data_IF_417855478933
#
_entry.id   IF_417855478933
#
_cell.length_a   1.000
_cell.length_b   1.000
_cell.length_c   1.000
_cell.angle_alpha   90.00
_cell.angle_beta   90.00
_cell.angle_gamma   90.00
#
_symmetry.space_group_name_H-M   'P 1'
#
loop_
_entity.id
_entity.type
_entity.pdbx_description
1 polymer ?
#
# COMPACT_ATOMS: atom_id res chain seq x y z
N UNK A 1 -9.42 -21.54 -4.10
CA UNK A 1 -9.67 -21.62 -5.36
C UNK A 1 -9.36 -19.20 -5.50
N UNK A 2 -8.66 -18.89 -6.23
CA UNK A 2 -8.36 -17.33 -6.11
C UNK A 2 -9.91 -16.60 -6.97
N UNK A 3 -10.31 -16.30 -6.54
CA UNK A 3 -11.89 -15.47 -6.75
C UNK A 3 -11.50 -14.14 -7.91
N UNK A 4 -9.90 -14.53 -8.74
CA UNK A 4 -9.80 -13.70 -9.48
C UNK A 4 -8.67 -14.46 -10.67
N UNK A 5 -8.65 -13.68 -11.86
CA UNK A 5 -8.26 -14.81 -12.90
C UNK A 5 -6.92 -13.89 -12.88
N UNK A 6 -5.66 -14.86 -12.93
CA UNK A 6 -4.50 -14.86 -13.41
C UNK A 6 -3.92 -14.97 -14.36
N UNK A 7 -2.41 -14.89 -14.53
CA UNK A 7 -2.01 -15.32 -16.03
C UNK A 7 -1.81 -16.51 -16.04
N UNK A 8 -2.11 -17.60 -14.84
CA UNK A 8 -2.18 -18.99 -15.16
C UNK A 8 -3.51 -19.59 -16.29
N UNK A 9 -4.07 -18.17 -16.10
CA UNK A 9 -5.60 -18.18 -17.06
C UNK A 9 -5.53 -17.61 -18.28
N UNK A 10 -4.34 -17.20 -18.99
CA UNK A 10 -4.18 -16.40 -19.89
C UNK A 10 -3.80 -17.33 -21.28
N UNK A 11 -4.50 -17.57 -22.49
CA UNK A 11 -3.56 -17.91 -23.56
C UNK A 11 -3.07 -16.48 -24.07
N UNK A 12 -1.50 -16.46 -24.19
CA UNK A 12 -0.97 -15.12 -24.82
C UNK A 12 -0.31 -14.81 -25.74
N UNK A 13 0.01 -16.09 -26.18
CA UNK A 13 1.46 -16.52 -27.13
C UNK A 13 0.69 -15.89 -28.40
N UNK A 14 1.15 -14.35 -29.05
CA UNK A 14 1.23 -13.76 -29.81
C UNK A 14 0.24 -12.75 -30.26
N UNK A 15 -0.52 -12.84 -28.59
CA UNK A 15 -1.48 -11.89 -28.53
C UNK A 15 -0.91 -10.22 -28.06
N UNK A 16 -1.64 -9.52 -28.47
CA UNK A 16 -1.50 -7.83 -27.95
C UNK A 16 -1.77 -8.06 -26.80
N UNK A 17 -0.88 -7.77 -25.52
CA UNK A 17 -1.43 -7.75 -24.16
C UNK A 17 -0.83 -6.17 -23.36
N UNK A 18 -2.17 -5.31 -23.08
CA UNK A 18 -2.40 -3.91 -22.72
C UNK A 18 -1.93 -4.37 -21.15
N UNK A 19 -0.91 -4.08 -20.40
CA UNK A 19 -0.56 -4.57 -18.89
C UNK A 19 -0.66 -2.45 -18.50
N UNK A 20 -1.80 -2.86 -17.64
CA UNK A 20 -1.46 -1.61 -16.77
C UNK A 20 -0.17 -1.93 -15.61
N UNK A 21 0.77 -0.73 -15.67
CA UNK A 21 2.04 -1.02 -14.95
C UNK A 21 1.95 -0.08 -14.03
N UNK A 22 2.27 -0.25 -13.16
CA UNK A 22 2.69 0.87 -11.96
C UNK A 22 4.01 1.43 -11.78
N UNK A 23 4.15 2.59 -13.29
CA UNK A 23 5.41 3.28 -13.70
C UNK A 23 4.87 4.48 -13.52
N UNK A 24 4.66 5.22 -12.44
CA UNK A 24 4.55 6.44 -11.53
C UNK A 24 5.49 6.42 -9.85
N UNK A 25 6.91 6.53 -10.82
CA UNK A 25 7.90 6.61 -9.78
C UNK A 25 8.28 7.50 -9.48
N UNK A 26 9.55 7.78 -8.15
CA UNK A 26 9.86 8.93 -7.93
C UNK A 26 11.17 9.28 -9.08
N UNK A 27 10.87 10.36 -9.14
CA UNK A 27 11.88 11.04 -10.37
C UNK A 27 12.56 12.66 -10.09
N UNK A 28 14.11 12.50 -10.48
CA UNK A 28 14.32 13.98 -10.61
C UNK A 28 15.03 14.42 -11.80
N UNK A 29 14.62 15.66 -12.61
CA UNK A 29 15.15 15.73 -13.43
C UNK A 29 15.21 14.93 -14.81
N UNK A 30 13.51 13.74 -14.89
CA UNK A 30 14.13 12.96 -15.54
C UNK A 30 14.37 12.29 -15.81
N UNK A 31 15.40 11.53 -14.20
CA UNK A 31 15.87 9.79 -14.16
C UNK A 31 15.15 10.01 -12.60
N UNK A 32 14.68 8.46 -13.05
CA UNK A 32 14.13 7.68 -11.82
C UNK A 32 15.14 7.48 -10.57
N UNK A 33 14.86 7.79 -9.64
CA UNK A 33 15.51 8.00 -8.26
C UNK A 33 15.28 6.63 -7.40
N UNK A 34 13.79 6.23 -7.80
CA UNK A 34 13.68 4.67 -7.32
C UNK A 34 12.61 3.69 -8.23
N UNK A 35 13.80 2.57 -8.52
CA UNK A 35 13.10 1.51 -9.51
C UNK A 35 12.20 0.58 -9.15
N UNK A 36 12.19 0.58 -7.75
CA UNK A 36 11.54 -0.65 -6.51
C UNK A 36 10.29 -0.83 -7.72
N UNK A 37 9.19 -0.05 -8.11
CA UNK A 37 7.84 -0.41 -8.59
C UNK A 37 8.28 -1.47 -9.82
N UNK A 38 9.14 -0.83 -10.58
CA UNK A 38 9.87 -0.87 -12.11
C UNK A 38 10.13 -2.56 -11.81
N UNK A 39 11.38 -2.77 -10.66
CA UNK A 39 11.44 -4.52 -10.40
C UNK A 39 10.64 -4.70 -10.19
N UNK A 40 9.20 -4.57 -9.32
CA UNK A 40 8.35 -5.04 -8.73
C UNK A 40 7.49 -5.86 -9.99
N UNK A 41 7.13 -5.00 -10.98
CA UNK A 41 6.34 -5.63 -11.80
C UNK A 41 7.14 -6.17 -12.92
N UNK A 42 8.66 -6.63 -12.74
CA UNK A 42 9.35 -7.36 -13.77
C UNK A 42 9.27 -8.69 -14.30
N UNK A 43 8.73 -9.58 -13.39
CA UNK A 43 8.14 -10.61 -13.74
C UNK A 43 7.39 -11.02 -14.37
N UNK A 44 5.95 -10.31 -13.92
CA UNK A 44 4.51 -10.37 -14.73
C UNK A 44 5.07 -9.88 -16.53
N UNK A 45 5.70 -8.78 -16.96
CA UNK A 45 6.44 -9.12 -18.11
C UNK A 45 6.93 -9.61 -18.45
N UNK A 46 8.13 -10.03 -17.94
CA UNK A 46 9.13 -11.03 -18.56
C UNK A 46 8.07 -12.15 -19.21
N UNK A 47 7.21 -13.05 -17.97
CA UNK A 47 6.52 -13.96 -17.83
C UNK A 47 6.08 -14.21 -19.43
N UNK A 48 5.19 -12.87 -20.09
CA UNK A 48 4.39 -12.79 -21.22
C UNK A 48 5.07 -12.38 -21.77
N UNK A 49 6.02 -11.80 -22.08
CA UNK A 49 7.18 -11.80 -23.46
C UNK A 49 7.61 -13.34 -24.07
N UNK A 50 7.74 -13.99 -22.88
CA UNK A 50 8.71 -14.95 -23.18
C UNK A 50 7.64 -16.10 -23.15
N UNK A 51 6.60 -15.79 -22.78
CA UNK A 51 5.14 -16.54 -23.19
C UNK A 51 4.56 -16.65 -25.07
N UNK A 52 5.61 -15.50 -25.50
CA UNK A 52 5.19 -14.79 -26.94
C UNK A 52 4.33 -14.08 -27.28
N UNK A 53 3.62 -13.25 -25.88
CA UNK A 53 3.01 -12.18 -26.29
C UNK A 53 3.34 -10.59 -26.65
N UNK A 54 2.57 -10.03 -27.35
CA UNK A 54 3.32 -8.30 -27.62
C UNK A 54 2.81 -7.24 -26.55
N UNK A 55 3.69 -7.41 -25.56
CA UNK A 55 3.72 -6.92 -23.86
C UNK A 55 3.76 -5.25 -24.56
N UNK A 56 2.66 -4.52 -24.07
CA UNK A 56 2.09 -3.13 -24.66
C UNK A 56 2.23 -2.50 -23.11
N UNK A 57 2.77 -1.80 -22.52
CA UNK A 57 2.88 -1.15 -20.71
C UNK A 57 1.97 0.32 -20.95
N UNK A 58 0.87 0.30 -20.22
CA UNK A 58 -0.22 1.51 -20.00
C UNK A 58 0.11 1.94 -18.96
N UNK A 59 0.16 2.99 -17.85
CA UNK A 59 0.21 3.79 -17.16
C UNK A 59 0.13 5.33 -17.32
N UNK A 60 0.15 6.02 -15.79
CA UNK A 60 0.11 7.01 -15.18
C UNK A 60 1.34 7.64 -14.97
N UNK A 61 2.28 8.88 -15.28
CA UNK A 61 2.93 9.70 -14.65
C UNK A 61 2.60 10.88 -13.67
N UNK A 62 3.01 11.06 -12.49
CA UNK A 62 2.40 12.16 -12.16
C UNK A 62 0.95 13.13 -12.21
N UNK A 63 0.64 13.77 -11.93
CA UNK A 63 -0.78 14.55 -12.21
C UNK A 63 -0.57 16.40 -13.19
N UNK A 64 -0.82 15.64 -14.77
CA UNK A 64 -0.15 16.61 -15.26
C UNK A 64 -1.51 17.41 -15.30
N UNK A 65 -1.97 18.61 -15.99
CA UNK A 65 -2.70 19.61 -15.86
C UNK A 65 -3.15 19.88 -17.46
N UNK A 66 -2.04 18.72 -18.58
CA UNK A 66 -2.15 19.14 -19.43
C UNK A 66 -0.89 18.16 -20.43
N UNK A 67 -0.91 18.06 -21.39
CA UNK A 67 0.41 17.56 -22.40
C UNK A 67 2.13 18.33 -21.76
N UNK A 68 3.00 17.86 -20.59
CA UNK A 68 3.82 18.91 -20.87
C UNK A 68 5.17 17.26 -20.84
N UNK A 69 6.70 17.47 -21.67
CA UNK A 69 7.34 16.84 -21.75
C UNK A 69 8.15 16.48 -19.80
N UNK A 70 7.35 17.31 -19.02
CA UNK A 70 8.16 16.77 -17.23
C UNK A 70 7.29 15.44 -16.97
N UNK A 71 6.03 15.06 -17.72
CA UNK A 71 5.11 14.18 -17.44
C UNK A 71 5.18 13.13 -17.96
N UNK A 72 6.01 13.10 -19.00
CA UNK A 72 5.90 11.81 -20.05
C UNK A 72 6.73 10.79 -19.50
N UNK A 73 5.93 9.83 -19.91
CA UNK A 73 6.91 8.36 -19.45
C UNK A 73 8.37 7.75 -20.42
N UNK A 74 8.52 8.94 -21.33
CA UNK A 74 9.81 8.38 -21.88
C UNK A 74 11.05 7.93 -21.13
N UNK A 75 11.25 8.85 -20.33
CA UNK A 75 12.87 9.22 -19.29
C UNK A 75 12.03 7.26 -18.47
N UNK A 76 11.06 6.75 -17.94
CA UNK A 76 10.57 6.00 -17.30
C UNK A 76 10.86 5.17 -18.16
N UNK A 77 10.56 4.90 -19.14
CA UNK A 77 10.54 3.69 -20.31
C UNK A 77 11.55 3.39 -20.42
N UNK A 78 13.17 4.11 -20.49
CA UNK A 78 14.10 3.95 -20.90
C UNK A 78 14.52 3.44 -19.20
N UNK A 79 14.32 3.64 -17.69
CA UNK A 79 14.46 2.83 -17.10
C UNK A 79 14.05 1.40 -16.60
N UNK A 80 12.75 1.37 -17.59
CA UNK A 80 11.97 -0.33 -17.75
C UNK A 80 12.93 -0.96 -18.48
N UNK A 81 13.91 -0.57 -19.42
CA UNK A 81 14.29 -0.70 -20.98
C UNK A 81 15.90 -1.62 -19.70
N UNK A 82 16.34 -0.24 -19.11
CA UNK A 82 17.84 -0.99 -18.19
C UNK A 82 17.74 -1.72 -17.15
N UNK A 83 16.45 -1.86 -16.59
CA UNK A 83 16.21 -2.51 -15.21
C UNK A 83 15.37 -4.07 -15.86
N UNK A 84 14.70 -4.31 -17.46
CA UNK A 84 14.54 -5.39 -17.73
C UNK A 84 15.97 -5.91 -18.42
N UNK A 85 17.07 -5.51 -18.74
CA UNK A 85 17.90 -5.30 -19.82
C UNK A 85 17.43 -6.09 -21.14
N UNK A 86 16.45 -5.59 -21.87
CA UNK A 86 15.70 -5.91 -23.09
C UNK A 86 15.53 -4.37 -23.60
N UNK A 87 15.09 -4.72 -24.75
CA UNK A 87 14.67 -3.30 -25.53
C UNK A 87 12.96 -2.99 -25.37
N UNK A 88 12.80 -1.72 -25.51
CA UNK A 88 11.82 -1.59 -24.88
C UNK A 88 11.17 0.40 -25.98
N UNK A 89 10.51 0.14 -27.07
CA UNK A 89 10.11 0.97 -27.81
C UNK A 89 9.11 2.01 -27.08
N UNK A 90 9.53 3.24 -26.84
CA UNK A 90 8.62 4.25 -26.02
C UNK A 90 7.93 4.89 -27.76
N UNK A 91 6.36 4.63 -27.37
CA UNK A 91 5.14 5.49 -28.52
C UNK A 91 4.92 7.02 -27.87
N UNK A 92 5.12 7.97 -28.48
CA UNK A 92 4.56 9.29 -27.98
C UNK A 92 3.09 9.71 -28.09
N UNK A 93 2.36 8.63 -28.16
CA UNK A 93 0.61 8.93 -27.43
C UNK A 93 0.59 7.56 -26.97
N UNK A 94 -0.50 7.34 -26.68
CA UNK A 94 -1.56 6.16 -25.93
C UNK A 94 -2.80 6.01 -26.78
N UNK A 95 -2.84 6.57 -27.39
CA UNK A 95 -4.05 6.12 -28.28
C UNK A 95 -4.03 6.73 -29.76
N UNK A 96 -4.64 6.51 -30.92
CA UNK A 96 -4.62 7.05 -31.93
C UNK A 96 -3.91 6.09 -33.03
N UNK A 97 -3.95 6.98 -34.07
CA UNK A 97 -3.20 6.62 -35.21
C UNK A 97 -1.14 5.74 -34.89
N UNK A 98 -0.81 6.74 -34.10
CA UNK A 98 0.51 6.58 -33.80
C UNK A 98 0.77 5.62 -33.04
N UNK A 99 -0.12 4.88 -32.00
CA UNK A 99 -0.01 4.12 -30.95
C UNK A 99 -0.64 2.20 -31.84
N UNK A 100 -1.49 2.80 -32.67
CA UNK A 100 -2.26 1.55 -33.89
C UNK A 100 -0.89 1.11 -34.65
N UNK A 101 -0.27 2.02 -35.13
CA UNK A 101 1.03 1.87 -36.22
C UNK A 101 2.02 1.10 -35.50
N UNK A 102 2.35 1.68 -34.38
CA UNK A 102 3.65 1.15 -33.50
C UNK A 102 3.08 -0.04 -32.97
N UNK A 103 1.69 -0.55 -32.51
CA UNK A 103 1.06 -2.07 -32.38
C UNK A 103 1.56 -2.83 -33.50
N UNK A 104 0.95 -2.88 -34.35
CA UNK A 104 0.82 -3.18 -35.91
C UNK A 104 2.09 -4.07 -35.71
N UNK A 105 3.13 -3.08 -36.04
CA UNK A 105 4.40 -3.06 -36.43
C UNK A 105 5.35 -4.38 -35.10
N UNK A 106 4.85 -4.40 -33.85
CA UNK A 106 5.25 -5.73 -33.35
C UNK A 106 5.04 -6.62 -33.55
N UNK A 107 6.40 -7.78 -32.49
CA UNK A 107 6.36 -9.22 -32.99
C UNK A 107 6.81 -9.94 -31.70
N UNK A 108 6.17 -10.81 -31.95
CA UNK A 108 6.31 -11.62 -30.24
C UNK A 108 7.05 -11.38 -29.69
N UNK A 109 7.06 -11.41 -28.47
CA UNK A 109 8.30 -10.90 -27.59
C UNK A 109 8.71 -9.33 -27.26
N UNK A 110 8.35 -8.69 -28.55
CA UNK A 110 8.41 -7.41 -28.41
C UNK A 110 8.08 -6.76 -26.96
N UNK A 111 8.29 -5.43 -26.61
CA UNK A 111 8.03 -4.64 -25.48
C UNK A 111 7.72 -2.71 -26.32
N UNK A 112 6.56 -2.73 -26.28
CA UNK A 112 6.19 -1.02 -26.37
C UNK A 112 5.63 -0.58 -24.85
N UNK A 113 6.24 0.86 -24.68
CA UNK A 113 5.74 1.46 -23.33
C UNK A 113 4.61 2.53 -24.42
N UNK A 114 3.47 2.93 -23.93
CA UNK A 114 2.85 3.92 -24.29
C UNK A 114 3.07 5.22 -23.44
N UNK A 115 2.62 6.57 -24.14
CA UNK A 115 2.92 7.93 -23.39
C UNK A 115 1.44 7.92 -22.29
N UNK A 116 1.53 8.89 -21.35
CA UNK A 116 1.06 8.71 -20.24
C UNK A 116 -0.26 8.75 -19.95
N UNK A 117 -1.15 7.69 -19.91
CA UNK A 117 -2.66 7.93 -19.90
C UNK A 117 -3.36 9.47 -19.67
N UNK A 118 -2.79 9.78 -18.48
CA UNK A 118 -3.24 11.08 -17.77
C UNK A 118 -3.43 12.42 -18.83
N UNK A 119 -2.49 12.08 -19.86
CA UNK A 119 -2.75 12.97 -20.62
C UNK A 119 -4.20 13.36 -21.15
N UNK A 120 -4.77 12.37 -21.28
CA UNK A 120 -5.86 12.52 -21.97
C UNK A 120 -7.15 12.68 -20.46
N UNK A 121 -8.17 13.88 -20.51
CA UNK A 121 -9.13 13.76 -19.39
C UNK A 121 -9.74 12.20 -19.13
N UNK A 122 -9.87 11.83 -20.21
CA UNK A 122 -10.78 10.58 -20.36
C UNK A 122 -10.15 9.43 -19.41
N UNK A 123 -9.12 9.73 -19.14
CA UNK A 123 -8.30 7.80 -18.25
C UNK A 123 -9.06 8.38 -16.79
N UNK A 124 -9.28 9.42 -16.27
CA UNK A 124 -9.92 9.63 -15.04
C UNK A 124 -11.10 9.60 -14.56
N UNK A 125 -11.83 9.98 -15.90
CA UNK A 125 -13.62 9.68 -15.80
C UNK A 125 -13.83 8.42 -16.33
N UNK A 126 -13.17 7.45 -16.48
CA UNK A 126 -13.37 6.21 -17.11
C UNK A 126 -14.21 6.53 -18.77
N UNK A 127 -13.99 7.44 -19.36
CA UNK A 127 -14.38 8.01 -20.14
C UNK A 127 -15.03 6.73 -21.04
N UNK A 128 -16.11 6.08 -21.67
CA UNK A 128 -15.82 4.96 -22.69
C UNK A 128 -15.69 4.89 -24.03
N UNK A 129 -15.28 6.50 -24.33
CA UNK A 129 -14.67 6.51 -25.54
C UNK A 129 -13.31 6.34 -25.76
N UNK A 130 -12.83 6.55 -24.62
CA UNK A 130 -11.36 6.41 -24.45
C UNK A 130 -10.91 5.34 -24.48
N UNK A 131 -11.32 4.68 -23.45
CA UNK A 131 -11.78 2.80 -23.14
C UNK A 131 -11.66 2.06 -24.24
N UNK A 132 -12.62 2.70 -25.42
CA UNK A 132 -12.74 1.99 -26.82
C UNK A 132 -11.31 2.52 -27.73
N UNK A 133 -10.47 3.62 -27.59
CA UNK A 133 -9.76 3.59 -27.85
C UNK A 133 -8.75 3.36 -27.87
N UNK A 134 -8.47 2.95 -26.01
CA UNK A 134 -7.21 2.05 -25.53
C UNK A 134 -7.27 0.40 -26.12
N UNK A 135 -8.60 -0.07 -25.86
CA UNK A 135 -8.77 -1.20 -26.01
C UNK A 135 -8.41 -1.51 -27.71
N UNK A 136 -8.73 -1.07 -28.84
CA UNK A 136 -7.80 -1.13 -30.36
C UNK A 136 -6.47 -1.61 -30.16
N UNK A 137 -5.92 -1.23 -29.09
CA UNK A 137 -4.23 -1.80 -28.86
C UNK A 137 -4.43 -2.93 -28.77
N UNK A 138 -5.53 -3.84 -27.41
CA UNK A 138 -4.81 -5.19 -27.68
C UNK A 138 -5.86 -6.08 -27.49
N UNK A 139 -5.40 -7.43 -27.57
CA UNK A 139 -6.71 -8.54 -27.81
C UNK A 139 -6.67 -8.83 -25.95
N UNK A 140 -5.82 -8.80 -25.19
CA UNK A 140 -5.66 -9.13 -23.80
C UNK A 140 -5.67 -7.68 -22.75
N UNK A 141 -6.35 -7.56 -21.54
CA UNK A 141 -6.02 -6.74 -20.47
C UNK A 141 -5.17 -7.34 -19.57
N UNK A 142 -4.04 -6.89 -18.82
CA UNK A 142 -3.36 -6.86 -17.31
C UNK A 142 -3.36 -5.77 -16.78
N UNK A 143 -4.29 -6.23 -15.61
CA UNK A 143 -4.16 -5.09 -14.25
C UNK A 143 -2.88 -5.83 -13.05
N UNK A 144 -1.66 -4.80 -12.97
CA UNK A 144 -0.83 -5.26 -12.60
C UNK A 144 -0.38 -3.88 -11.35
N UNK A 145 -0.88 -3.26 -11.54
CA UNK A 145 -0.56 -2.09 -10.65
C UNK A 145 -1.84 -2.00 -9.82
N UNK A 146 -1.74 -2.60 -8.67
CA UNK A 146 -2.56 -2.53 -7.29
C UNK A 146 -2.62 -1.25 -6.59
N UNK A 147 -1.61 -0.52 -6.75
CA UNK A 147 -1.54 1.03 -6.26
C UNK A 147 -2.76 2.07 -7.46
N UNK A 148 -3.14 1.62 -8.24
CA UNK A 148 -4.17 2.51 -8.55
C UNK A 148 -5.37 1.82 -8.48
N UNK A 149 -5.73 0.56 -8.45
CA UNK A 149 -7.23 -0.56 -8.61
C UNK A 149 -8.08 0.09 -7.54
N UNK A 150 -7.84 1.26 -6.73
CA UNK A 150 -8.75 1.97 -6.02
C UNK A 150 -9.73 2.91 -6.70
N UNK A 151 -9.66 3.19 -7.81
CA UNK A 151 -9.48 3.92 -8.88
C UNK A 151 -10.37 3.51 -10.11
N UNK A 152 -11.93 4.10 -10.81
CA UNK A 152 -12.26 3.62 -11.51
C UNK A 152 -11.27 4.34 -12.55
N UNK A 153 -11.13 4.50 -13.09
CA UNK A 153 -10.19 5.11 -14.70
C UNK A 153 -10.05 4.29 -15.71
N UNK A 154 -10.14 4.75 -16.78
CA UNK A 154 -9.77 3.99 -18.52
C UNK A 154 -9.09 3.15 -18.13
N UNK A 155 -7.60 3.28 -17.85
CA UNK A 155 -6.56 2.13 -18.05
C UNK A 155 -6.44 1.10 -16.99
N UNK A 156 -7.66 1.01 -15.89
CA UNK A 156 -7.37 0.17 -15.06
C UNK A 156 -8.91 -0.54 -15.10
N UNK A 157 -10.38 0.08 -14.58
CA UNK A 157 -11.17 -0.77 -14.41
C UNK A 157 -11.95 -0.99 -15.92
N UNK A 158 -12.04 0.37 -16.59
CA UNK A 158 -12.80 0.04 -17.71
C UNK A 158 -12.05 -0.71 -19.10
N UNK A 159 -10.85 -0.63 -19.13
CA UNK A 159 -9.78 -2.00 -19.93
C UNK A 159 -10.52 -3.46 -19.30
N UNK A 160 -11.26 -3.26 -18.14
CA UNK A 160 -11.46 -4.79 -17.43
C UNK A 160 -12.33 -5.59 -17.69
N UNK A 161 -13.45 -4.75 -18.37
CA UNK A 161 -14.91 -4.52 -18.79
C UNK A 161 -15.65 -4.95 -20.29
N UNK A 162 -13.95 -4.63 -21.05
CA UNK A 162 -14.12 -4.62 -22.43
C UNK A 162 -12.94 -5.81 -23.00
N UNK A 163 -12.20 -5.76 -22.82
CA UNK A 163 -11.06 -6.74 -22.72
C UNK A 163 -11.34 -7.95 -21.67
N UNK A 164 -10.84 -9.23 -21.88
CA UNK A 164 -10.73 -10.32 -21.70
C UNK A 164 -9.66 -9.66 -20.35
N UNK A 165 -9.46 -9.89 -19.16
CA UNK A 165 -8.77 -9.58 -17.95
C UNK A 165 -8.31 -10.15 -17.23
N UNK A 166 -7.09 -9.74 -16.56
CA UNK A 166 -6.15 -11.02 -15.66
C UNK A 166 -5.42 -10.13 -15.05
N UNK A 167 -5.17 -10.51 -13.49
CA UNK A 167 -4.33 -9.87 -12.51
C UNK A 167 -2.62 -10.74 -12.82
N UNK A 168 -1.50 -9.66 -12.97
CA UNK A 168 -0.25 -9.54 -13.39
C UNK A 168 -0.04 -10.38 -12.14
N UNK A 169 1.66 -10.30 -12.13
CA UNK A 169 2.10 -11.40 -10.72
C UNK A 169 1.93 -10.26 -9.50
N UNK A 170 2.26 -8.94 -9.87
CA UNK A 170 2.79 -8.08 -8.96
C UNK A 170 0.99 -7.83 -8.11
N UNK A 171 -0.08 -7.85 -8.65
CA UNK A 171 -1.64 -7.93 -8.47
C UNK A 171 -1.89 -8.89 -7.47
N UNK A 172 -1.42 -10.07 -8.05
CA UNK A 172 -1.93 -11.38 -7.58
C UNK A 172 -1.34 -11.73 -6.38
N UNK A 173 -0.06 -11.30 -5.90
CA UNK A 173 0.67 -11.01 -4.65
C UNK A 173 0.19 -10.52 -3.88
N UNK A 174 -0.57 -9.44 -4.17
CA UNK A 174 -0.90 -8.67 -3.13
C UNK A 174 -2.21 -8.92 -3.00
N UNK A 175 -2.76 -10.02 -3.58
CA UNK A 175 -4.38 -10.03 -3.36
C UNK A 175 -4.02 -11.37 -2.55
N UNK A 176 -3.20 -12.77 -2.62
CA UNK A 176 -2.66 -13.65 -1.90
C UNK A 176 -2.74 -13.22 -0.57
N UNK A 177 -1.33 -12.13 -0.41
CA UNK A 177 -1.29 -11.35 1.08
C UNK A 177 -2.25 -11.38 1.95
N UNK A 178 -3.20 -10.49 0.73
CA UNK A 178 -4.56 -10.38 1.77
C UNK A 178 -5.49 -11.33 2.16
N UNK A 179 -5.99 -11.61 1.43
CA UNK A 179 -6.15 -13.26 1.50
C UNK A 179 -6.29 -14.13 3.18
N UNK A 180 -5.10 -14.15 2.87
CA UNK A 180 -4.13 -14.42 4.03
C UNK A 180 -4.47 -13.81 5.38
N UNK A 181 -4.73 -12.80 5.33
CA UNK A 181 -4.67 -12.09 6.54
C UNK A 181 -5.63 -11.15 6.97
N UNK A 182 -6.82 -11.61 6.24
CA UNK A 182 -8.17 -10.98 6.42
C UNK A 182 -9.24 -11.86 6.29
N UNK A 183 -9.65 -12.55 5.21
CA UNK A 183 -10.58 -13.40 5.12
C UNK A 183 -10.61 -14.89 5.30
N UNK A 184 -9.19 -15.55 5.44
CA UNK A 184 -8.92 -16.52 6.16
C UNK A 184 -7.71 -16.66 7.05
N UNK A 185 -7.22 -15.58 8.06
CA UNK A 185 -6.61 -15.22 8.81
C UNK A 185 -6.30 -16.58 9.84
N UNK A 186 -5.08 -17.06 9.72
CA UNK A 186 -4.75 -18.21 10.84
C UNK A 186 -4.90 -17.21 12.16
N UNK A 187 -5.44 -17.66 13.29
CA UNK A 187 -5.83 -16.93 14.51
C UNK A 187 -5.12 -17.23 15.96
N UNK A 188 -4.42 -16.21 16.38
CA UNK A 188 -4.84 -15.19 17.01
C UNK A 188 -4.06 -14.16 15.90
N UNK A 189 -5.57 -12.93 15.39
CA UNK A 189 -5.66 -11.72 14.17
C UNK A 189 -4.72 -10.93 15.62
N UNK A 190 -3.74 -10.30 15.20
CA UNK A 190 -3.18 -8.72 15.43
C UNK A 190 -3.34 -7.87 14.57
N UNK A 191 -3.79 -6.91 14.88
CA UNK A 191 -4.21 -5.35 13.89
C UNK A 191 -3.01 -4.03 14.61
N UNK A 192 -1.87 -3.85 13.98
CA UNK A 192 -1.19 -2.59 14.79
C UNK A 192 -2.06 -1.70 13.73
N UNK A 193 -2.39 -0.42 14.50
CA UNK A 193 -2.89 1.06 13.73
C UNK A 193 -2.16 2.07 14.24
N UNK A 194 -1.67 2.84 13.48
CA UNK A 194 -0.80 3.95 14.04
C UNK A 194 -1.04 5.10 13.32
N UNK A 195 -0.29 6.78 13.95
CA UNK A 195 -0.46 7.89 12.93
C UNK A 195 -1.14 8.70 14.07
N UNK A 196 -0.83 9.82 13.52
CA UNK A 196 -1.47 11.23 14.28
C UNK A 196 -2.76 11.57 14.54
N UNK A 197 -3.63 11.18 14.18
CA UNK A 197 -5.16 11.01 13.99
C UNK A 197 -6.31 10.08 13.90
N UNK A 198 -7.35 10.11 14.83
CA UNK A 198 -8.12 8.96 15.21
C UNK A 198 -9.18 9.31 13.60
N UNK A 199 -9.56 10.26 13.10
CA UNK A 199 -10.17 11.15 12.16
C UNK A 199 -10.15 10.70 10.96
N UNK A 200 -8.84 10.10 10.90
CA UNK A 200 -8.20 9.66 9.33
C UNK A 200 -8.59 7.88 9.26
N UNK A 201 -8.42 7.81 10.75
CA UNK A 201 -8.59 5.68 11.04
C UNK A 201 -9.90 5.26 10.99
N UNK A 202 -10.98 6.39 11.18
CA UNK A 202 -12.18 5.54 11.80
C UNK A 202 -12.72 4.41 10.67
N UNK A 203 -12.62 4.65 9.45
CA UNK A 203 -13.25 3.66 8.52
C UNK A 203 -12.46 1.90 8.85
N UNK A 204 -10.77 2.37 9.04
CA UNK A 204 -10.25 1.10 8.90
C UNK A 204 -10.45 0.88 10.47
N UNK A 205 -10.76 0.95 11.34
CA UNK A 205 -10.95 0.35 12.90
C UNK A 205 -12.12 -0.02 13.02
N UNK A 206 -12.99 0.93 12.28
CA UNK A 206 -14.02 -0.11 12.19
C UNK A 206 -14.45 -1.14 11.58
N UNK A 207 -14.06 -1.37 10.28
CA UNK A 207 -13.44 -2.95 9.71
C UNK A 207 -12.74 -4.13 10.27
N UNK A 208 -11.39 -3.68 10.62
CA UNK A 208 -10.81 -4.41 11.16
C UNK A 208 -11.46 -5.05 13.00
N UNK A 209 -12.25 -4.16 13.70
CA UNK A 209 -12.02 -4.44 15.38
C UNK A 209 -13.03 -5.84 14.90
N UNK A 210 -14.22 -5.93 14.23
CA UNK A 210 -14.42 -7.29 14.34
C UNK A 210 -14.01 -8.52 13.54
N UNK A 211 -12.97 -8.47 12.73
CA UNK A 211 -12.37 -9.27 11.88
C UNK A 211 -10.70 -9.79 13.08
N UNK A 212 -10.22 -8.69 14.10
CA UNK A 212 -9.00 -9.24 14.50
C UNK A 212 -9.23 -9.68 16.12
N UNK A 213 -8.54 -10.38 16.83
CA UNK A 213 -8.43 -10.73 18.37
C UNK A 213 -7.95 -9.49 18.64
N UNK A 214 -6.89 -9.02 18.69
CA UNK A 214 -6.44 -8.06 19.11
C UNK A 214 -5.95 -6.72 18.30
N UNK A 215 -6.43 -5.36 18.91
CA UNK A 215 -6.69 -4.09 18.20
C UNK A 215 -4.97 -3.42 19.10
N UNK A 216 -4.26 -3.18 18.58
CA UNK A 216 -3.18 -2.15 18.80
C UNK A 216 -2.95 -0.85 18.29
N UNK A 217 -3.06 0.09 19.26
CA UNK A 217 -3.19 1.60 18.53
C UNK A 217 -1.87 2.40 19.56
N UNK A 218 -0.97 2.73 18.12
CA UNK A 218 0.02 3.59 18.28
C UNK A 218 -0.52 4.80 18.08
N UNK A 219 0.60 5.42 17.99
CA UNK A 219 0.93 7.09 17.15
C UNK A 219 0.63 7.92 18.16
N UNK A 220 0.23 9.23 17.79
CA UNK A 220 -0.40 10.34 18.56
C UNK A 220 -1.65 10.07 18.67
N UNK A 221 -2.36 9.17 17.86
CA UNK A 221 -4.17 8.72 17.59
C UNK A 221 -4.11 7.79 19.18
N UNK A 222 -3.36 7.51 19.67
CA UNK A 222 -3.56 6.91 21.35
C UNK A 222 -3.49 7.68 21.92
N UNK A 223 -3.29 9.26 21.91
CA UNK A 223 -3.20 9.82 23.30
C UNK A 223 -4.82 10.12 23.52
N UNK A 224 -6.05 10.23 21.87
CA UNK A 224 -6.99 10.51 22.49
C UNK A 224 -8.10 9.43 22.91
N UNK A 225 -7.45 8.10 23.20
CA UNK A 225 -7.94 6.77 23.94
C UNK A 225 -7.47 7.09 24.90
N UNK A 226 -6.20 7.50 25.12
CA UNK A 226 -5.70 7.40 26.62
C UNK A 226 -6.53 8.70 27.71
N UNK A 227 -6.83 9.93 27.00
CA UNK A 227 -7.87 10.45 27.06
C UNK A 227 -9.07 10.41 27.47
N UNK A 228 -9.88 9.71 26.69
CA UNK A 228 -11.14 9.39 26.96
C UNK A 228 -10.82 7.54 28.22
N UNK A 229 -9.78 7.46 28.19
CA UNK A 229 -9.94 6.67 29.65
C UNK A 229 -9.10 7.76 30.86
N UNK A 230 -9.25 8.89 30.83
CA UNK A 230 -9.10 9.81 31.71
C UNK A 230 -7.43 10.69 32.49
N UNK A 231 -6.54 9.98 31.55
CA UNK A 231 -5.29 10.14 31.41
C UNK A 231 -4.99 11.52 30.95
N UNK A 232 -4.04 11.81 31.82
CA UNK A 232 -3.37 13.06 31.25
C UNK A 232 -2.13 13.23 29.93
N UNK A 233 -2.55 13.66 28.90
CA UNK A 233 -1.23 13.75 28.03
C UNK A 233 -0.43 15.11 27.73
N UNK A 234 -0.98 16.22 28.86
CA UNK A 234 0.03 16.80 28.36
C UNK A 234 -0.52 17.88 27.47
N UNK A 235 1.07 18.64 26.78
CA UNK A 235 1.05 19.12 25.40
C UNK A 235 0.48 18.44 23.82
N UNK A 236 0.59 16.90 23.68
CA UNK A 236 0.56 15.59 23.36
C UNK A 236 -0.30 16.32 22.38
N UNK A 237 -0.16 16.31 20.77
CA UNK A 237 -1.39 15.62 20.20
C UNK A 237 -2.31 15.25 20.06
N UNK A 238 -3.33 15.53 20.46
CA UNK A 238 -4.72 14.83 20.32
C UNK A 238 -5.98 15.60 19.61
N UNK A 239 -7.24 14.66 19.49
CA UNK A 239 -8.52 14.85 18.98
C UNK A 239 -9.43 15.79 19.90
N UNK A 240 -9.55 16.44 20.70
CA UNK A 240 -10.56 16.89 22.23
C UNK A 240 -11.66 16.27 21.71
N UNK A 241 -12.31 16.33 20.77
CA UNK A 241 -13.69 16.70 19.70
C UNK A 241 -13.79 14.73 19.75
N UNK A 242 -12.87 13.76 19.86
CA UNK A 242 -13.27 12.81 19.12
C UNK A 242 -12.66 11.71 20.45
N UNK A 243 -13.27 12.15 21.47
CA UNK A 243 -13.07 11.34 22.50
C UNK A 243 -13.68 10.49 22.87
N UNK A 244 -15.37 10.88 22.68
CA UNK A 244 -16.55 10.20 22.81
C UNK A 244 -16.19 9.39 21.72
N UNK A 245 -15.58 9.77 20.38
CA UNK A 245 -15.27 8.50 19.39
C UNK A 245 -14.50 7.74 20.15
N UNK A 246 -13.44 7.82 20.66
CA UNK A 246 -12.51 6.70 21.28
C UNK A 246 -13.05 5.92 22.16
N UNK A 247 -13.74 6.53 23.29
CA UNK A 247 -14.85 5.48 24.04
C UNK A 247 -15.63 4.80 23.47
N UNK A 248 -16.26 5.36 22.61
CA UNK A 248 -17.20 4.00 21.62
C UNK A 248 -16.64 2.96 21.44
N UNK A 249 -15.03 3.47 20.55
CA UNK A 249 -14.53 2.12 19.89
C UNK A 249 -14.04 1.22 21.08
N UNK A 250 -13.50 1.81 22.08
CA UNK A 250 -13.17 0.92 23.28
C UNK A 250 -14.52 -0.04 24.16
N UNK A 251 -15.52 0.66 23.80
CA UNK A 251 -16.87 -0.25 24.59
C UNK A 251 -17.27 -1.23 23.14
N UNK A 252 -16.81 -0.79 21.61
CA UNK A 252 -17.57 -1.68 21.07
C UNK A 252 -16.29 -3.21 21.20
N UNK A 253 -15.09 -2.62 21.15
CA UNK A 253 -13.97 -3.84 21.45
C UNK A 253 -14.50 -4.66 22.68
N UNK A 254 -14.61 -3.60 23.90
CA UNK A 254 -15.24 -4.68 25.03
C UNK A 254 -16.13 -5.63 24.97
N UNK A 255 -17.36 -5.29 23.88
CA UNK A 255 -18.70 -5.95 23.66
C UNK A 255 -18.41 -6.64 22.38
N UNK A 256 -17.42 -7.14 21.59
CA UNK A 256 -16.88 -7.80 20.75
C UNK A 256 -16.13 -9.02 21.27
N UNK A 257 -15.58 -8.47 22.71
CA UNK A 257 -14.43 -9.71 23.36
C UNK A 257 -13.34 -9.10 22.51
N UNK A 258 -12.65 -8.36 22.18
CA UNK A 258 -11.51 -8.18 21.80
C UNK A 258 -10.35 -7.12 22.67
N UNK A 259 -9.42 -7.79 22.09
CA UNK A 259 -8.12 -7.16 23.53
C UNK A 259 -8.35 -5.92 22.59
N UNK A 260 -8.30 -4.44 23.17
CA UNK A 260 -7.47 -3.62 22.86
C UNK A 260 -6.46 -3.01 23.77
N UNK A 261 -5.26 -2.68 23.28
CA UNK A 261 -4.42 -2.34 23.62
C UNK A 261 -3.54 -0.96 23.15
N UNK A 262 -3.15 -0.69 24.36
CA UNK A 262 -2.96 1.25 24.07
C UNK A 262 -1.83 0.91 25.09
N UNK A 263 -0.75 1.88 25.23
CA UNK A 263 0.43 2.38 25.90
C UNK A 263 0.30 2.41 27.48
N UNK A 264 1.46 2.06 28.08
CA UNK A 264 0.99 1.91 29.34
C UNK A 264 2.41 2.99 29.99
N UNK A 265 3.52 3.19 29.44
CA UNK A 265 4.21 4.47 29.33
C UNK A 265 4.98 4.79 27.80
N UNK A 266 5.52 5.95 27.85
CA UNK A 266 5.70 6.99 27.01
C UNK A 266 6.89 7.28 27.27
N UNK A 267 7.42 7.55 26.05
CA UNK A 267 8.92 8.87 25.81
C UNK A 267 8.17 9.90 25.57
N UNK A 268 8.71 11.03 26.41
CA UNK A 268 8.26 11.98 26.34
C UNK A 268 9.19 13.14 26.35
N UNK A 269 8.87 13.85 26.12
CA UNK A 269 9.45 15.53 25.62
C UNK A 269 9.39 16.65 25.76
N UNK A 270 9.68 18.33 25.76
CA UNK A 270 8.93 19.23 25.58
C UNK A 270 8.69 19.74 24.31
N UNK A 271 9.63 19.19 23.45
CA UNK A 271 9.86 19.80 22.16
C UNK A 271 10.08 18.16 21.36
N UNK A 272 9.12 18.11 20.14
CA UNK A 272 9.42 17.14 18.85
C UNK A 272 10.51 17.81 18.08
N UNK A 273 11.86 17.65 18.65
CA UNK A 273 13.25 17.97 17.83
C UNK A 273 14.22 16.83 18.01
N UNK A 274 15.09 16.45 16.70
CA UNK A 274 15.90 15.14 17.23
C UNK A 274 17.43 15.86 18.19
N UNK A 275 17.36 14.74 18.71
CA UNK A 275 18.53 15.44 19.95
C UNK A 275 17.30 15.51 21.43
N UNK A 276 16.72 15.71 21.47
CA UNK A 276 15.67 16.40 22.33
C UNK A 276 16.05 15.58 23.79
N UNK A 277 15.83 16.28 25.06
CA UNK A 277 15.88 15.41 26.16
C UNK A 277 14.78 14.85 26.68
N UNK A 278 14.89 13.58 26.85
CA UNK A 278 13.74 12.95 26.98
C UNK A 278 13.85 11.87 28.47
N UNK A 279 12.17 10.96 28.80
CA UNK A 279 12.11 10.90 30.09
C UNK A 279 11.34 9.77 29.44
N UNK A 280 10.84 8.31 30.06
CA UNK A 280 10.30 7.65 29.90
C UNK A 280 9.56 7.53 31.57
N UNK A 281 8.27 7.75 30.99
CA UNK A 281 7.48 7.91 32.32
C UNK A 281 6.11 7.03 32.16
N UNK A 282 5.80 7.03 33.38
CA UNK A 282 4.49 5.80 33.20
C UNK A 282 3.48 6.88 32.88
N UNK A 283 1.87 6.19 32.17
CA UNK A 283 1.03 6.77 31.50
C UNK A 283 0.25 8.02 32.39
N UNK A 284 0.36 7.29 33.55
CA UNK A 284 -0.11 8.03 34.77
C UNK A 284 0.10 9.48 35.27
N UNK A 285 1.53 9.37 34.81
CA UNK A 285 2.69 10.63 34.94
C UNK A 285 3.03 11.18 34.37
N UNK A 286 2.35 11.38 33.14
CA UNK A 286 2.79 12.96 31.64
C UNK A 286 2.26 13.61 32.62
N UNK A 287 3.76 14.89 32.67
CA UNK A 287 3.68 15.98 32.95
C UNK A 287 2.38 17.31 31.72
N UNK A 288 2.59 18.45 32.25
CA UNK A 288 1.91 19.19 31.73
C UNK A 288 2.99 20.08 30.52
N UNK A 289 3.90 19.91 30.07
CA UNK A 289 4.14 20.50 28.86
C UNK A 289 5.48 19.26 28.34
N UNK A 290 4.84 18.08 29.02
CA UNK A 290 5.60 17.03 28.09
C UNK A 290 4.57 16.71 26.81
N UNK A 291 5.11 16.23 25.81
CA UNK A 291 4.58 15.23 24.67
C UNK A 291 4.90 14.31 24.89
N UNK A 292 4.34 13.46 24.38
CA UNK A 292 4.28 11.97 23.98
C UNK A 292 4.75 11.66 22.94
N UNK A 293 5.38 11.12 22.16
CA UNK A 293 6.21 11.25 21.10
C UNK A 293 6.94 9.86 20.54
N UNK A 294 6.79 8.62 21.59
CA UNK A 294 7.25 7.29 21.36
C UNK A 294 6.14 6.36 23.18
N UNK A 295 6.33 5.55 22.37
CA UNK A 295 5.61 4.44 23.59
C UNK A 295 7.15 3.84 24.31
N UNK A 296 6.58 3.84 25.41
CA UNK A 296 8.05 3.05 26.42
C UNK A 296 8.52 1.97 26.50
N UNK A 297 9.76 1.83 27.06
CA UNK A 297 9.65 -0.16 26.76
C UNK A 297 9.12 -0.71 27.13
N UNK A 298 8.38 -0.52 28.35
CA UNK A 298 7.04 -1.59 28.80
C UNK A 298 5.91 -1.65 27.99
N UNK A 299 5.40 -0.75 27.49
CA UNK A 299 4.89 -0.81 25.99
C UNK A 299 5.23 -1.71 25.07
N UNK A 300 6.48 -1.99 24.61
CA UNK A 300 7.24 -2.28 23.39
C UNK A 300 7.13 -4.04 24.03
N UNK A 301 7.29 -4.12 25.58
CA UNK A 301 7.50 -5.19 25.49
C UNK A 301 6.17 -6.01 25.81
N UNK A 302 5.06 -5.19 25.76
CA UNK A 302 3.57 -5.26 26.32
C UNK A 302 3.35 -6.02 24.18
N UNK A 303 3.76 -5.36 23.88
CA UNK A 303 3.46 -4.91 22.40
C UNK A 303 3.87 -6.55 21.86
N UNK A 304 5.44 -6.54 21.47
CA UNK A 304 6.37 -8.35 21.26
C UNK A 304 5.16 -9.40 22.21
N UNK A 305 4.70 -9.28 23.62
CA UNK A 305 4.35 -10.18 23.78
C UNK A 305 3.12 -10.64 23.56
N UNK A 306 2.03 -9.54 22.75
CA UNK A 306 0.76 -10.04 22.06
C UNK A 306 1.55 -10.69 20.28
N UNK A 307 2.58 -9.91 20.10
CA UNK A 307 2.68 -10.48 18.45
C UNK A 307 3.13 -11.88 19.01
N UNK A 308 4.10 -12.32 20.10
CA UNK A 308 4.96 -13.42 20.36
C UNK A 308 3.41 -14.56 20.10
N UNK A 309 2.41 -14.35 20.87
CA UNK A 309 0.99 -15.03 20.14
C UNK A 309 0.02 -15.24 19.75
N UNK A 310 0.57 -13.92 18.58
CA UNK A 310 -0.64 -14.16 17.45
C UNK A 310 0.09 -14.86 15.90
N UNK A 311 -1.14 -15.33 15.63
CA UNK A 311 -0.43 -16.14 13.85
C UNK A 311 -0.37 -14.95 12.77
N UNK A 312 -1.31 -13.99 12.85
CA UNK A 312 -1.34 -12.99 11.79
C UNK A 312 -1.48 -11.81 12.54
N UNK A 313 -0.69 -10.47 11.73
CA UNK A 313 -0.06 -9.38 11.76
C UNK A 313 -0.90 -8.16 10.91
N UNK A 314 -2.12 -7.52 10.91
CA UNK A 314 -2.34 -6.62 9.67
C UNK A 314 -1.51 -5.10 10.64
N UNK A 315 -0.13 -4.58 9.86
CA UNK A 315 0.25 -3.71 10.43
C UNK A 315 0.21 -2.07 9.84
N UNK A 316 -0.54 -1.17 10.09
CA UNK A 316 -0.78 0.48 9.25
C UNK A 316 -0.43 1.45 10.32
N UNK A 317 0.60 2.11 10.52
CA UNK A 317 1.43 2.92 10.89
C UNK A 317 2.07 2.88 12.10
N UNK A 318 2.86 4.00 12.20
CA UNK A 318 3.85 3.77 13.34
C UNK A 318 3.61 4.31 14.53
N UNK A 319 4.16 3.70 15.59
CA UNK A 319 4.29 3.94 17.43
C UNK A 319 4.49 5.53 17.45
N UNK A 320 5.73 5.44 17.17
CA UNK A 320 5.91 7.30 17.60
C UNK A 320 6.63 8.29 16.54
N UNK A 321 6.83 9.35 16.87
CA UNK A 321 7.59 10.27 15.59
C UNK A 321 8.63 9.59 15.23
N UNK A 322 8.58 8.33 14.15
CA UNK A 322 9.41 8.14 13.94
C UNK A 322 10.91 8.36 13.32
N UNK A 323 9.83 9.44 12.55
CA UNK A 323 11.14 10.27 11.43
C UNK A 323 12.30 11.68 12.07
N UNK A 324 11.97 11.29 13.95
CA UNK A 324 12.94 11.94 14.44
C UNK A 324 13.52 11.32 15.65
N UNK A 325 14.93 11.09 15.83
CA UNK A 325 15.55 10.56 16.38
C UNK A 325 15.26 11.23 17.68
N UNK A 326 15.08 10.79 19.27
CA UNK A 326 15.01 8.69 19.24
C UNK A 326 13.62 8.67 19.65
N UNK A 327 12.51 9.14 18.83
CA UNK A 327 11.09 8.55 18.86
C UNK A 327 11.01 7.49 17.55
N UNK A 328 11.99 7.08 17.07
CA UNK A 328 11.79 6.13 16.19
C UNK A 328 11.96 4.77 16.94
N UNK A 329 12.51 4.44 17.82
CA UNK A 329 12.57 3.01 18.59
C UNK A 329 11.34 2.44 19.16
N UNK A 330 10.52 2.92 19.38
CA UNK A 330 9.42 1.88 19.80
C UNK A 330 8.86 1.07 18.29
N UNK A 331 8.94 1.85 17.30
CA UNK A 331 8.33 1.62 15.84
C UNK A 331 9.64 0.03 15.63
N UNK A 332 10.83 0.59 15.65
CA UNK A 332 11.69 -0.35 15.45
C UNK A 332 11.87 -1.64 15.85
N UNK A 333 12.24 -1.41 17.21
CA UNK A 333 11.96 -2.20 18.08
C UNK A 333 10.48 -4.04 17.94
N UNK A 334 9.14 -3.05 17.87
CA UNK A 334 8.05 -3.71 17.22
C UNK A 334 8.44 -4.55 15.86
N UNK A 335 9.01 -3.60 14.87
CA UNK A 335 8.98 -4.07 13.48
C UNK A 335 10.36 -5.15 13.88
N UNK A 336 11.13 -5.14 14.41
CA UNK A 336 12.55 -6.21 14.58
C UNK A 336 12.09 -7.38 15.25
N UNK A 337 10.80 -7.57 16.30
CA UNK A 337 10.15 -8.63 16.52
C UNK A 337 9.21 -9.18 15.91
N UNK A 338 8.66 -8.69 15.05
CA UNK A 338 7.31 -8.83 14.09
C UNK A 338 8.33 -9.50 12.65
N UNK A 339 9.53 -9.17 12.57
CA UNK A 339 10.53 -9.71 11.79
C UNK A 339 10.69 -11.29 11.74
N UNK A 340 11.43 -11.36 13.29
CA UNK A 340 12.01 -12.40 13.99
C UNK A 340 11.00 -13.54 13.74
N UNK A 341 10.07 -13.23 14.15
CA UNK A 341 8.37 -14.12 14.10
C UNK A 341 8.18 -14.41 13.11
N UNK A 342 8.18 -13.40 12.36
CA UNK A 342 7.95 -14.06 10.75
C UNK A 342 9.00 -14.91 10.07
N UNK A 343 10.12 -14.36 10.16
CA UNK A 343 11.31 -15.74 9.61
C UNK A 343 11.23 -16.98 10.16
N UNK A 344 10.77 -17.03 11.84
CA UNK A 344 10.86 -18.34 12.60
C UNK A 344 9.25 -18.89 11.98
N UNK A 345 8.85 -19.01 10.76
CA UNK A 345 7.35 -19.11 10.21
C UNK A 345 6.53 -19.42 11.47
N UNK A 346 6.46 -18.29 12.78
CA UNK A 346 5.75 -18.22 13.73
C UNK A 346 4.41 -16.80 13.42
N UNK A 347 4.68 -16.33 12.38
CA UNK A 347 4.00 -15.28 12.29
C UNK A 347 3.40 -14.40 10.55
N UNK A 348 2.26 -14.56 10.21
CA UNK A 348 2.37 -14.09 8.68
C UNK A 348 1.98 -12.40 9.19
N UNK A 349 2.90 -11.67 8.96
CA UNK A 349 2.53 -10.53 8.74
C UNK A 349 2.66 -9.62 7.30
N UNK A 350 1.47 -9.16 7.09
CA UNK A 350 1.08 -8.04 6.09
C UNK A 350 1.44 -6.31 7.27
N UNK A 351 1.83 -5.60 6.25
CA UNK A 351 1.80 -4.20 6.54
C UNK A 351 1.80 -3.23 5.21
N UNK A 352 1.51 -2.03 5.29
CA UNK A 352 1.41 -1.28 4.16
C UNK A 352 1.22 0.22 5.07
N UNK A 353 1.12 1.16 3.56
CA UNK A 353 0.54 2.80 3.88
C UNK A 353 2.64 3.63 4.01
N UNK A 354 2.23 4.92 3.28
CA UNK A 354 3.64 5.39 3.15
C UNK A 354 4.29 5.26 4.49
N UNK A 355 3.59 5.67 5.48
CA UNK A 355 4.84 6.22 6.92
C UNK A 355 5.13 4.76 7.70
N UNK A 356 4.22 3.66 7.40
CA UNK A 356 4.64 2.22 7.37
C UNK A 356 5.78 1.70 6.85
N UNK A 357 5.47 1.93 5.73
CA UNK A 357 6.80 0.96 4.68
C UNK A 357 8.31 2.32 4.83
N UNK A 358 7.80 3.81 5.06
CA UNK A 358 9.11 4.34 4.92
C UNK A 358 9.62 3.89 7.06
N UNK A 359 8.89 3.69 7.94
CA UNK A 359 9.26 3.33 9.52
C UNK A 359 10.00 1.69 9.65
N UNK A 360 9.57 0.90 8.50
CA UNK A 360 9.84 -0.53 7.96
C UNK A 360 11.24 -0.26 7.49
N UNK A 361 11.27 0.79 6.75
CA UNK A 361 12.43 0.73 5.73
C UNK A 361 13.70 1.27 6.82
N UNK A 362 13.46 2.12 7.96
CA UNK A 362 14.64 2.96 9.11
C UNK A 362 14.31 1.75 9.59
N UNK A 363 13.87 0.71 9.76
CA UNK A 363 13.97 -0.15 10.65
C UNK A 363 14.81 -1.67 9.94
N UNK A 364 15.05 -1.47 8.79
CA UNK A 364 16.19 -2.47 7.78
C UNK A 364 15.30 -3.82 8.00
N UNK A 365 13.99 -3.83 8.32
CA UNK A 365 13.25 -5.66 7.98
C UNK A 365 11.99 -5.22 6.57
N UNK A 366 11.75 -4.58 6.15
CA UNK A 366 10.87 -4.33 4.98
C UNK A 366 10.56 -6.17 4.25
N UNK A 367 12.01 -6.44 3.93
CA UNK A 367 12.03 -7.67 3.37
C UNK A 367 11.74 -9.14 4.10
N UNK A 368 12.01 -8.59 5.43
CA UNK A 368 11.65 -9.91 6.40
C UNK A 368 10.27 -9.93 7.06
N UNK A 369 9.53 -9.03 6.47
CA UNK A 369 8.08 -9.58 6.48
C UNK A 369 7.32 -10.39 5.51
N UNK A 370 6.28 -11.00 5.77
CA UNK A 370 5.63 -11.80 4.78
C UNK A 370 5.01 -11.16 3.61
N UNK A 371 4.77 -9.88 3.66
CA UNK A 371 4.13 -8.74 2.93
C UNK A 371 4.33 -7.46 3.18
N UNK A 372 4.92 -6.52 2.01
CA UNK A 372 4.74 -5.46 2.39
C UNK A 372 4.13 -4.54 1.12
N UNK A 373 2.81 -4.08 1.33
CA UNK A 373 2.54 -3.19 0.51
C UNK A 373 2.95 -1.89 0.34
N UNK A 374 3.37 -1.21 -0.96
CA UNK A 374 3.79 -0.12 -1.74
C UNK A 374 2.61 0.75 -2.03
N UNK A 375 1.54 0.23 -1.95
CA UNK A 375 0.22 0.23 -3.03
C UNK A 375 -0.53 1.89 -1.91
N UNK A 376 -0.19 2.27 -0.86
CA UNK A 376 -0.50 3.02 -0.49
C UNK A 376 -1.89 3.64 0.24
N UNK A 377 -2.33 3.98 -0.80
CA UNK A 377 -4.16 4.35 -0.60
C UNK A 377 -4.87 3.17 -1.02
N UNK A 378 -4.41 2.14 -2.00
CA UNK A 378 -5.21 1.15 -2.24
C UNK A 378 -5.37 0.19 -1.22
N UNK A 379 -4.14 0.22 -0.24
CA UNK A 379 -3.90 -1.19 0.90
C UNK A 379 -5.05 -0.19 1.92
N UNK A 380 -4.79 1.01 1.79
CA UNK A 380 -5.54 1.56 3.36
C UNK A 380 -7.36 1.53 2.58
N UNK A 381 -7.60 1.52 2.02
CA UNK A 381 -9.18 1.41 1.15
C UNK A 381 -9.60 -0.21 1.17
N UNK A 382 -8.34 -0.97 0.86
CA UNK A 382 -8.71 -2.59 1.30
C UNK A 382 -8.77 -2.64 2.57
N UNK A 383 -8.06 -2.40 3.20
CA UNK A 383 -8.91 -2.85 4.82
C UNK A 383 -9.33 -1.81 5.10
N UNK A 384 -10.05 -0.84 5.01
CA UNK A 384 -11.25 -0.24 5.62
C UNK A 384 -12.08 -1.22 4.57
N UNK A 385 -12.19 -2.26 3.92
CA UNK A 385 -13.14 -2.80 3.32
C UNK A 385 -13.75 -2.71 2.04
N UNK A 386 -13.44 -1.33 2.02
CA UNK A 386 -13.98 -0.57 0.36
C UNK A 386 -13.40 -1.19 -1.36
N UNK A 387 -14.87 -1.81 -1.47
CA UNK A 387 -14.51 -2.65 -2.66
C UNK A 387 -13.67 -1.70 -3.95
N UNK A 388 -12.41 -2.28 -4.36
CA UNK A 388 -11.47 -1.72 -5.27
C UNK A 388 -11.89 -1.72 -7.20
N UNK A 389 -12.30 -0.93 -7.50
CA UNK A 389 -13.43 -1.16 -8.61
C UNK A 389 -12.30 -1.81 -9.94
N UNK A 390 -10.76 -1.29 -9.59
CA UNK A 390 -9.89 -1.98 -10.72
C UNK A 390 -9.51 -3.44 -10.30
N UNK A 391 -9.51 -4.06 -9.34
CA UNK A 391 -9.96 -5.71 -8.27
C UNK A 391 -11.64 -6.58 -8.89
N UNK A 392 -12.13 -5.58 -8.47
CA UNK A 392 -13.43 -6.23 -8.76
C UNK A 392 -13.88 -6.51 -10.05
N UNK A 393 -13.50 -5.73 -10.82
CA UNK A 393 -13.78 -6.23 -12.58
C UNK A 393 -12.75 -7.26 -12.98
N UNK A 394 -11.93 -8.32 -12.17
CA UNK A 394 -11.59 -9.06 -12.56
C UNK A 394 -11.96 -9.83 -11.79
N UNK A 395 -13.10 -10.15 -10.88
CA UNK A 395 -13.22 -11.44 -10.50
C UNK A 395 -14.02 -12.26 -11.57
N UNK A 396 -13.78 -13.52 -11.18
CA UNK A 396 -14.54 -14.78 -11.39
C UNK A 396 -16.14 -14.35 -11.24
N UNK A 397 -16.88 -14.46 -12.12
CA UNK A 397 -18.35 -14.08 -12.23
C UNK A 397 -18.71 -15.89 -12.48
#
# INVERSE_FOLDING_TARGET
MTAFRTLDHADVKGQRVLVRADLNVPSENGVVTDPTRIERMAPSIVELADKGAKVILLSHFGRPKGRDAKDSLKPVAAEVAHTLKRPIRFVDDCVGEVAERAVAEMKPGDFLCLENTRFYPGEEKNDPAFVAQLAKLGDIFVNDAFSVSHRAHASTEGLAHVLPAFAGRTLQAELEAFEKVLDKPARPVAAIVGGAKISTKLDLLGNLLPRVDVLIIGGAMANTFLMALGKKVGRSLVERDLVDTAQRIMDEAKAAKRELVLPVDAVVAEKLEAGAPTRVVDIDHVGERDMILDIGPRSIEYVCSVLARAKTLVWNGPFGAFETEPFDTGTVEVAEAAAELTAAGKLVSVAGGGDTVAALNVAGVTDRLTYVSTAGGAFLEWLEGKPLPGVEALRIK
#
